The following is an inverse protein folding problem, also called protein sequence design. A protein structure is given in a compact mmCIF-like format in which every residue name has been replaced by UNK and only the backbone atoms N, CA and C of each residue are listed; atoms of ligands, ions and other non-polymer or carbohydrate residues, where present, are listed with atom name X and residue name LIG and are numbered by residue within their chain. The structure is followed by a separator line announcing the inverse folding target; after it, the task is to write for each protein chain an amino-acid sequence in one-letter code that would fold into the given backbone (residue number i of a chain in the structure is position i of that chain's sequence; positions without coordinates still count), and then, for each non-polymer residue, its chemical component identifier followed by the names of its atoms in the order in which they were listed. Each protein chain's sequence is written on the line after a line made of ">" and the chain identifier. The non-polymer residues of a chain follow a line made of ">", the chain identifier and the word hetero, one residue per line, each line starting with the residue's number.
data_IF_653789144323
#
_entry.id   IF_653789144323
#
_cell.length_a   1.000
_cell.length_b   1.000
_cell.length_c   1.000
_cell.angle_alpha   90.00
_cell.angle_beta   90.00
_cell.angle_gamma   90.00
#
_symmetry.space_group_name_H-M   'P 1'
#
loop_
_entity.id
_entity.type
_entity.pdbx_description
1 polymer ?
#
# COMPACT_ATOMS: atom_id res chain seq x y z
N UNK A 1 -4.65 15.50 -6.08
CA UNK A 1 -5.14 14.51 -7.63
C UNK A 1 -5.51 13.32 -6.73
N UNK A 2 -6.85 12.92 -6.60
CA UNK A 2 -7.44 11.31 -6.65
C UNK A 2 -6.29 10.18 -7.45
N UNK A 3 -5.77 9.53 -6.36
CA UNK A 3 -4.91 8.28 -7.00
C UNK A 3 -6.05 7.00 -6.16
N UNK A 4 -6.57 6.07 -7.56
CA UNK A 4 -7.55 4.77 -7.15
C UNK A 4 -5.97 3.97 -7.01
N UNK A 5 -6.18 3.29 -5.92
CA UNK A 5 -5.05 2.37 -5.48
C UNK A 5 -6.24 0.81 -6.29
N UNK A 6 -5.09 -0.13 -6.09
CA UNK A 6 -5.78 -1.51 -6.87
C UNK A 6 -6.94 -2.72 -6.10
N UNK A 7 -6.55 -1.58 -4.63
CA UNK A 7 -7.82 -2.21 -3.56
C UNK A 7 -9.08 -1.62 -3.90
N UNK A 8 -9.02 -0.68 -4.86
CA UNK A 8 -10.62 0.20 -5.50
C UNK A 8 -10.54 1.78 -4.13
N UNK A 9 -9.75 1.81 -3.27
CA UNK A 9 -9.64 2.64 -2.55
C UNK A 9 -9.09 3.90 -3.34
N UNK A 10 -9.39 5.54 -3.42
CA UNK A 10 -8.59 6.79 -3.67
C UNK A 10 -8.26 7.38 -2.58
N UNK A 11 -7.10 7.61 -2.85
CA UNK A 11 -6.19 8.38 -1.77
C UNK A 11 -5.57 9.43 -2.98
N UNK A 12 -5.89 10.83 -2.04
CA UNK A 12 -5.60 12.10 -2.62
C UNK A 12 -3.92 12.43 -2.29
N UNK A 13 -2.99 12.34 -3.38
CA UNK A 13 -2.09 12.41 -3.81
C UNK A 13 -0.87 13.60 -2.93
N UNK A 14 -2.36 14.62 -2.72
CA UNK A 14 -1.22 16.10 -2.42
C UNK A 14 -1.44 16.25 -0.82
N UNK A 15 -2.57 15.04 -0.47
CA UNK A 15 -2.29 15.05 1.15
C UNK A 15 -1.39 13.63 1.52
N UNK A 16 -0.30 13.23 0.98
CA UNK A 16 0.09 11.86 1.43
C UNK A 16 1.31 12.70 1.60
N UNK A 17 1.76 12.62 3.35
CA UNK A 17 2.93 13.09 3.91
C UNK A 17 3.70 11.89 3.98
N UNK A 18 3.88 10.35 4.23
CA UNK A 18 4.52 9.48 3.94
C UNK A 18 3.67 8.22 3.66
N UNK A 19 4.78 7.30 2.82
CA UNK A 19 4.43 6.10 2.48
C UNK A 19 5.23 4.77 3.18
N UNK A 20 4.77 4.29 3.84
CA UNK A 20 5.47 3.57 5.09
C UNK A 20 5.81 2.04 3.99
N UNK A 21 7.28 1.49 4.45
CA UNK A 21 7.43 0.20 3.62
C UNK A 21 7.09 -1.03 4.02
N UNK A 22 7.02 -1.60 2.76
CA UNK A 22 6.23 -2.85 2.70
C UNK A 22 6.26 -4.09 3.90
N UNK A 23 5.82 -4.22 4.65
CA UNK A 23 6.24 -4.79 6.12
C UNK A 23 4.61 -5.96 5.96
N UNK A 24 4.77 -7.75 6.74
CA UNK A 24 4.25 -8.58 6.83
C UNK A 24 2.96 -7.84 7.93
N UNK A 25 2.30 -8.14 8.58
CA UNK A 25 1.27 -8.35 9.09
C UNK A 25 0.78 -9.30 10.22
N UNK A 26 1.64 -10.31 9.40
CA UNK A 26 1.68 -11.23 10.29
C UNK A 26 0.49 -12.93 9.97
N UNK A 27 -0.11 -13.38 10.46
CA UNK A 27 -0.71 -14.38 10.13
C UNK A 27 -2.44 -13.72 10.56
N UNK A 28 -3.17 -13.63 9.14
CA UNK A 28 -4.48 -13.53 9.60
C UNK A 28 -5.35 -14.17 10.61
N UNK A 29 -6.36 -13.88 12.04
CA UNK A 29 -6.19 -14.06 13.56
C UNK A 29 -7.71 -15.19 12.76
N UNK A 30 -8.01 -14.74 11.52
CA UNK A 30 -9.81 -14.96 11.10
C UNK A 30 -9.50 -16.34 10.07
N UNK A 31 -8.13 -16.68 9.48
CA UNK A 31 -7.74 -17.71 8.65
C UNK A 31 -6.67 -18.40 8.94
N UNK A 32 -6.84 -19.61 8.88
CA UNK A 32 -5.73 -21.01 9.75
C UNK A 32 -4.45 -20.76 8.95
N UNK A 33 -4.53 -20.03 7.08
CA UNK A 33 -3.99 -20.51 6.54
C UNK A 33 -3.28 -19.14 5.39
N UNK A 34 -4.18 -17.92 5.61
CA UNK A 34 -3.59 -17.09 5.36
C UNK A 34 -2.36 -16.35 6.00
N UNK A 35 -2.04 -14.81 5.77
CA UNK A 35 -0.67 -13.98 6.19
C UNK A 35 -1.19 -12.85 5.54
N UNK A 36 -0.92 -11.85 6.31
CA UNK A 36 -1.43 -10.20 5.66
C UNK A 36 0.00 -9.40 5.42
N UNK A 37 -0.13 -8.93 4.08
CA UNK A 37 0.80 -8.05 3.73
C UNK A 37 0.44 -6.93 3.24
N UNK A 38 1.12 -5.79 3.33
CA UNK A 38 1.17 -4.28 2.92
C UNK A 38 1.92 -3.51 3.34
N UNK A 39 1.38 -2.07 3.06
CA UNK A 39 1.70 -1.32 3.56
C UNK A 39 1.19 0.07 3.73
N UNK A 40 1.52 1.28 4.31
CA UNK A 40 0.77 2.20 5.21
C UNK A 40 0.74 3.23 4.30
N UNK A 41 0.06 4.35 3.87
CA UNK A 41 0.11 5.40 3.56
C UNK A 41 -0.34 6.57 4.48
N UNK A 42 0.47 7.25 5.36
CA UNK A 42 -0.09 8.60 6.23
C UNK A 42 -0.23 9.92 4.93
N UNK A 43 -1.43 10.17 5.63
CA UNK A 43 -2.07 11.21 4.88
C UNK A 43 -2.13 12.28 6.09
N UNK A 44 -2.00 13.58 6.11
CA UNK A 44 -2.52 15.08 6.56
C UNK A 44 -3.11 15.01 7.54
N UNK A 45 -3.08 15.53 9.11
CA UNK A 45 -4.29 14.98 10.00
C UNK A 45 -4.33 13.83 10.30
N UNK A 46 -3.41 12.95 10.58
CA UNK A 46 -3.34 12.03 11.24
C UNK A 46 -4.32 10.72 10.66
N UNK A 47 -4.77 10.96 9.21
CA UNK A 47 -5.50 9.92 8.92
C UNK A 47 -4.68 8.71 8.04
N UNK A 48 -4.94 7.66 7.91
CA UNK A 48 -3.88 6.68 7.05
C UNK A 48 -4.90 5.85 6.24
N UNK A 49 -4.14 5.04 4.86
CA UNK A 49 -4.69 4.63 4.00
C UNK A 49 -4.10 2.80 3.97
N UNK A 50 -4.35 2.19 4.63
CA UNK A 50 -3.49 0.24 4.56
C UNK A 50 -4.20 -0.11 3.26
N UNK A 51 -3.07 -0.55 2.32
CA UNK A 51 -3.01 -1.10 1.67
C UNK A 51 -1.98 -2.67 2.16
N UNK A 52 -3.08 -3.92 1.65
CA UNK A 52 -3.22 -5.25 2.20
C UNK A 52 -3.19 -6.00 1.48
N UNK A 53 -2.54 -6.86 1.31
CA UNK A 53 -3.17 -8.51 0.51
C UNK A 53 -3.23 -9.68 1.34
N UNK A 54 -3.92 -10.21 1.11
CA UNK A 54 -3.75 -11.55 1.85
C UNK A 54 -3.10 -12.58 0.73
N UNK A 55 -2.28 -13.33 1.64
CA UNK A 55 -2.09 -14.51 0.46
C UNK A 55 -1.12 -15.89 1.48
N UNK A 56 -1.40 -16.64 0.61
CA UNK A 56 -0.83 -18.21 1.54
C UNK A 56 1.01 -18.00 1.22
N UNK A 57 1.41 -18.37 1.94
CA UNK A 57 3.14 -18.87 1.62
C UNK A 57 3.64 -19.34 1.12
N UNK A 58 3.26 -19.86 -0.30
CA UNK A 58 3.54 -20.28 -1.15
C UNK A 58 3.14 -19.49 -2.56
N UNK A 59 2.50 -18.26 -2.23
CA UNK A 59 2.43 -17.02 -2.52
C UNK A 59 3.10 -15.51 -2.97
N UNK A 60 3.34 -15.73 -1.36
CA UNK A 60 4.01 -14.63 -0.64
C UNK A 60 5.15 -13.98 -1.73
N UNK A 61 5.90 -14.88 -2.43
CA UNK A 61 6.86 -13.65 -3.18
C UNK A 61 6.28 -13.03 -4.74
N UNK A 62 5.34 -13.66 -4.62
CA UNK A 62 4.73 -12.71 -5.99
C UNK A 62 3.69 -11.67 -5.74
N UNK A 63 2.93 -12.41 -4.39
CA UNK A 63 2.22 -11.02 -3.66
C UNK A 63 3.00 -9.65 -3.21
N UNK A 64 4.03 -9.99 -2.76
CA UNK A 64 5.24 -9.10 -2.25
C UNK A 64 5.90 -8.39 -3.76
N UNK A 65 6.06 -9.07 -4.33
CA UNK A 65 6.22 -8.29 -6.12
C UNK A 65 5.64 -7.48 -6.88
N UNK A 66 3.95 -8.04 -6.65
CA UNK A 66 2.87 -7.02 -6.76
C UNK A 66 2.82 -5.75 -6.10
N UNK A 67 2.78 -5.93 -4.45
CA UNK A 67 2.72 -4.62 -3.85
C UNK A 67 4.13 -3.65 -4.45
N UNK A 68 5.27 -4.49 -4.23
CA UNK A 68 6.16 -3.53 -5.04
C UNK A 68 6.13 -2.87 -6.06
N UNK A 69 5.58 -3.25 -7.27
CA UNK A 69 5.16 -2.42 -8.20
C UNK A 69 4.08 -1.66 -7.82
N UNK A 70 2.97 -1.87 -6.95
CA UNK A 70 2.01 -0.97 -6.91
C UNK A 70 2.68 -0.09 -5.72
N UNK A 71 3.38 -0.23 -4.88
CA UNK A 71 4.25 0.97 -4.39
C UNK A 71 5.30 1.87 -5.04
N UNK A 72 5.64 1.56 -5.92
CA UNK A 72 6.74 1.89 -6.90
C UNK A 72 5.74 3.14 -7.73
N UNK A 73 5.03 2.62 -8.43
CA UNK A 73 4.18 3.31 -9.14
C UNK A 73 3.33 4.39 -8.04
N UNK A 74 3.08 4.10 -6.88
CA UNK A 74 2.31 4.99 -6.06
C UNK A 74 3.51 6.42 -6.18
N UNK A 75 4.43 5.80 -5.72
CA UNK A 75 5.43 6.63 -5.20
C UNK A 75 6.24 7.18 -6.49
N UNK A 76 6.01 6.86 -7.35
CA UNK A 76 6.21 7.92 -9.03
C UNK A 76 5.53 9.32 -8.90
N UNK A 77 4.45 8.68 -9.06
CA UNK A 77 3.16 9.64 -9.31
C UNK A 77 3.16 10.69 -8.52
N UNK A 78 3.37 10.19 -6.87
CA UNK A 78 2.91 11.14 -6.03
C UNK A 78 4.42 11.89 -5.75
N UNK A 79 5.48 11.90 -6.34
CA UNK A 79 7.04 12.80 -6.67
C UNK A 79 6.79 13.61 -7.64
N UNK A 80 5.77 13.05 -8.97
CA UNK A 80 5.72 13.62 -9.67
C UNK A 80 4.78 15.24 -9.82
N UNK A 81 3.95 14.50 -8.77
CA UNK A 81 3.03 15.66 -8.17
C UNK A 81 3.56 16.66 -7.11
N UNK A 82 4.47 15.77 -6.34
CA UNK A 82 5.12 17.25 -5.71
C UNK A 82 6.40 18.27 -6.09
N UNK A 83 6.66 17.46 -7.57
CA UNK A 83 7.50 18.14 -8.37
C UNK A 83 6.97 19.43 -9.10
N UNK A 84 5.50 19.09 -9.74
CA UNK A 84 4.71 20.01 -10.42
C UNK A 84 3.86 21.49 -9.62
N UNK A 85 4.08 20.83 -8.08
CA UNK A 85 3.80 22.49 -7.26
C UNK A 85 4.82 22.79 -6.80
#
# INVERSE_FOLDING_TARGET
>A
MLFTLSDGKSVDLSRIVRISSIRDFGKDTQTISLSKIGYTIHLDGREYVEVCRNYHFSDWAQVKTDLEKDRKDLISRWEAERKAK
#
